data_IF_239342197391
#
_entry.id   IF_239342197391
#
_cell.length_a   1.000
_cell.length_b   1.000
_cell.length_c   1.000
_cell.angle_alpha   90.00
_cell.angle_beta   90.00
_cell.angle_gamma   90.00
#
_symmetry.space_group_name_H-M   'P 1'
#
loop_
_entity.id
_entity.type
_entity.pdbx_description
1 polymer ?
#
# COMPACT_ATOMS: atom_id res chain seq x y z
N UNK A 1 -9.56 -5.67 1.52
CA UNK A 1 -9.60 -5.20 -0.11
C UNK A 1 -8.25 -4.40 -0.78
N UNK A 2 -7.95 -3.09 -0.21
CA UNK A 2 -7.07 -2.20 -0.16
C UNK A 2 -5.46 -3.15 -0.57
N UNK A 3 -5.34 -4.34 0.33
CA UNK A 3 -3.86 -4.60 -0.17
C UNK A 3 -3.97 -5.46 -0.82
N UNK A 4 -5.04 -6.13 -1.47
CA UNK A 4 -5.18 -7.38 -2.95
C UNK A 4 -5.13 -6.60 -3.97
N UNK A 5 -5.78 -5.02 -3.95
CA UNK A 5 -5.85 -4.35 -5.07
C UNK A 5 -4.09 -3.80 -5.44
N UNK A 6 -3.85 -3.25 -4.11
CA UNK A 6 -2.56 -2.84 -4.38
C UNK A 6 -1.18 -3.66 -4.98
N UNK A 7 -1.18 -4.76 -3.73
CA UNK A 7 -0.52 -6.48 -4.43
C UNK A 7 -1.24 -6.78 -5.82
N UNK A 8 -2.01 -6.65 -6.45
CA UNK A 8 -2.49 -6.93 -7.61
C UNK A 8 -1.97 -6.21 -8.87
N UNK A 9 -2.19 -4.69 -8.31
CA UNK A 9 -1.86 -3.88 -9.56
C UNK A 9 0.02 -4.07 -9.46
N UNK A 10 0.18 -4.52 -8.93
CA UNK A 10 2.10 -4.37 -8.30
C UNK A 10 2.40 -5.50 -9.16
N UNK A 11 1.46 -6.88 -9.24
CA UNK A 11 2.01 -7.84 -9.72
C UNK A 11 2.14 -8.30 -10.80
N UNK A 12 0.61 -7.26 -11.80
CA UNK A 12 1.25 -6.81 -12.92
C UNK A 12 2.11 -6.16 -13.75
N UNK A 13 2.05 -5.42 -12.76
CA UNK A 13 3.28 -4.29 -13.25
C UNK A 13 3.30 -3.56 -14.79
N UNK A 14 2.32 -2.82 -14.99
CA UNK A 14 1.56 -2.49 -16.10
C UNK A 14 2.59 -1.45 -16.93
N UNK A 15 3.14 -0.80 -16.21
CA UNK A 15 4.35 -0.09 -16.91
C UNK A 15 5.73 -0.26 -16.94
N UNK A 16 6.38 0.80 -17.84
CA UNK A 16 7.80 -0.13 -17.97
C UNK A 16 8.70 1.01 -16.09
N UNK A 17 8.24 1.90 -15.92
CA UNK A 17 8.26 2.33 -14.54
C UNK A 17 7.26 3.03 -13.89
N UNK A 18 7.83 2.94 -12.61
CA UNK A 18 7.01 4.12 -11.47
C UNK A 18 5.55 3.44 -11.27
N UNK A 19 5.66 2.15 -11.65
CA UNK A 19 4.56 1.16 -10.97
C UNK A 19 4.45 1.23 -9.04
N UNK A 20 5.45 1.17 -8.47
CA UNK A 20 5.63 1.66 -7.08
C UNK A 20 4.30 2.84 -6.76
N UNK A 21 5.05 4.13 -7.08
CA UNK A 21 4.33 5.67 -7.05
C UNK A 21 2.66 5.41 -7.84
N UNK A 22 1.97 4.95 -8.51
CA UNK A 22 1.12 4.63 -9.71
C UNK A 22 0.46 3.72 -8.53
N UNK A 23 0.47 2.53 -7.79
CA UNK A 23 0.34 1.89 -6.72
C UNK A 23 -0.46 2.32 -5.44
N UNK A 24 0.64 3.28 -5.19
CA UNK A 24 0.20 4.25 -3.83
C UNK A 24 -0.66 5.04 -4.05
N UNK A 25 -0.34 5.58 -5.12
CA UNK A 25 -1.46 6.72 -5.68
C UNK A 25 -2.78 6.17 -6.03
N UNK A 26 -3.21 4.94 -6.51
CA UNK A 26 -4.01 4.32 -6.73
C UNK A 26 -4.68 4.17 -5.26
N UNK A 27 -4.28 3.47 -4.38
CA UNK A 27 -4.79 3.17 -2.99
C UNK A 27 -5.67 4.28 -2.37
N UNK A 28 -4.84 5.27 -2.51
CA UNK A 28 -5.28 7.04 -2.22
C UNK A 28 -6.23 7.27 -2.55
N UNK A 29 -6.67 6.84 -4.10
CA UNK A 29 -7.62 6.99 -4.90
C UNK A 29 -8.54 6.35 -4.73
N UNK A 30 -9.05 5.26 -4.54
CA UNK A 30 -9.96 4.16 -4.00
C UNK A 30 -10.37 4.47 -2.30
N UNK A 31 -9.61 5.00 -1.60
CA UNK A 31 -10.06 5.61 0.08
C UNK A 31 -10.54 6.58 -0.34
N UNK A 32 -10.15 8.15 -1.05
CA UNK A 32 -10.86 9.26 -1.44
C UNK A 32 -12.34 8.80 -1.90
N UNK A 33 -12.40 8.08 -2.90
CA UNK A 33 -13.72 7.56 -3.15
C UNK A 33 -14.66 7.08 -2.37
N UNK A 34 -14.26 6.30 -1.48
CA UNK A 34 -14.82 5.61 -0.15
C UNK A 34 -15.23 7.16 1.07
N UNK A 35 -14.38 8.20 1.15
CA UNK A 35 -14.59 9.52 1.70
C UNK A 35 -14.19 9.18 2.71
N UNK A 36 -12.56 8.53 2.77
CA UNK A 36 -11.86 8.57 3.95
C UNK A 36 -11.19 8.81 3.71
N UNK A 37 -9.77 9.17 4.53
CA UNK A 37 -8.52 9.81 4.45
C UNK A 37 -7.50 9.40 3.38
N UNK A 38 -6.89 10.18 3.09
CA UNK A 38 -5.85 9.55 2.14
C UNK A 38 -4.59 9.12 3.20
N UNK A 39 -3.86 7.98 2.86
CA UNK A 39 -2.84 7.49 3.67
C UNK A 39 -1.52 7.58 3.09
N UNK A 40 -0.18 8.00 3.88
CA UNK A 40 1.21 7.51 3.66
C UNK A 40 1.68 6.04 3.94
N UNK A 41 1.73 5.34 2.74
CA UNK A 41 2.57 3.80 2.90
C UNK A 41 3.97 4.61 3.17
N UNK A 42 4.97 4.78 4.17
CA UNK A 42 6.17 5.34 4.80
C UNK A 42 7.35 4.32 3.53
N UNK A 43 7.70 4.67 2.96
CA UNK A 43 8.87 4.00 2.19
C UNK A 43 9.90 4.55 1.79
N UNK A 44 9.94 5.94 2.31
CA UNK A 44 11.05 6.66 2.46
C UNK A 44 12.39 6.47 2.84
N UNK A 45 12.19 5.61 4.41
CA UNK A 45 13.42 5.03 4.83
C UNK A 45 13.45 3.67 4.51
N UNK A 46 15.03 3.84 4.37
CA UNK A 46 15.45 1.93 4.35
C UNK A 46 14.87 0.75 4.90
N UNK A 47 14.52 1.29 6.20
CA UNK A 47 13.71 0.16 7.16
C UNK A 47 12.51 -0.15 6.25
N UNK A 48 11.78 1.39 6.09
CA UNK A 48 10.43 0.96 6.15
C UNK A 48 9.90 0.24 4.84
N UNK A 49 11.09 0.54 3.99
CA UNK A 49 11.00 0.01 2.47
C UNK A 49 11.40 -1.07 2.34
N UNK A 50 12.49 -1.91 3.45
CA UNK A 50 12.18 -3.22 3.78
C UNK A 50 11.14 -3.63 4.03
N UNK A 51 10.54 -2.82 4.97
CA UNK A 51 9.21 -3.89 5.80
C UNK A 51 8.14 -3.76 4.41
N UNK A 52 7.96 -3.15 3.55
CA UNK A 52 7.09 -2.71 2.76
C UNK A 52 7.25 -3.84 1.61
N UNK A 53 8.74 -4.06 0.88
CA UNK A 53 9.04 -4.89 0.12
C UNK A 53 8.58 -6.24 0.38
N UNK A 54 9.08 -6.58 1.94
CA UNK A 54 9.06 -7.92 3.12
C UNK A 54 7.24 -7.95 2.90
N UNK A 55 6.36 -7.11 2.96
CA UNK A 55 4.90 -7.52 3.09
C UNK A 55 4.75 -8.10 1.85
N UNK A 56 4.66 -6.93 0.39
CA UNK A 56 4.83 -7.56 -1.05
C UNK A 56 5.25 -9.07 -1.41
N UNK A 57 6.62 -9.46 -0.65
CA UNK A 57 6.98 -10.65 -1.18
C UNK A 57 5.97 -11.89 -0.70
N UNK A 58 5.39 -11.62 0.63
CA UNK A 58 4.70 -12.50 1.34
C UNK A 58 2.81 -12.77 0.59
N UNK A 59 2.66 -11.33 0.24
CA UNK A 59 1.61 -11.38 -0.75
C UNK A 59 1.71 -11.99 -1.92
N UNK A 60 3.08 -12.20 -2.57
CA UNK A 60 2.92 -13.15 -3.97
C UNK A 60 2.91 -14.43 -3.26
N UNK A 61 3.15 -15.13 -2.45
CA UNK A 61 2.83 -16.19 -2.02
C UNK A 61 1.56 -16.73 -1.20
N UNK A 62 0.44 -15.25 -1.44
CA UNK A 62 -0.79 -15.45 -1.02
C UNK A 62 -0.80 -15.27 0.32
N UNK A 63 -0.02 -14.45 1.08
CA UNK A 63 -0.39 -14.11 2.53
C UNK A 63 -0.48 -12.66 2.34
N UNK A 64 -1.40 -11.54 2.41
CA UNK A 64 -1.80 -10.74 2.52
C UNK A 64 -1.91 -9.53 3.36
N UNK A 65 -1.21 -10.69 4.78
CA UNK A 65 -1.66 -10.38 6.20
C UNK A 65 -0.42 -9.05 6.69
N UNK A 66 0.44 -9.23 6.03
CA UNK A 66 1.63 -8.07 6.59
C UNK A 66 1.01 -6.56 5.76
N UNK A 67 0.91 -6.93 4.38
CA UNK A 67 0.23 -5.76 3.70
C UNK A 67 -0.75 -4.85 4.26
N UNK A 68 -1.57 -5.61 4.49
CA UNK A 68 -2.98 -5.20 5.26
C UNK A 68 -2.86 -4.02 6.71
N UNK A 69 -2.04 -5.04 7.29
CA UNK A 69 -0.91 -4.52 8.91
C UNK A 69 -0.99 -2.92 8.36
N UNK A 70 0.32 -2.94 7.01
CA UNK A 70 1.05 -1.70 6.80
C UNK A 70 -0.17 -0.42 6.65
N UNK A 71 -1.75 -1.05 5.76
CA UNK A 71 -2.26 -0.49 5.58
C UNK A 71 -3.31 0.13 6.45
N UNK A 72 -3.21 -1.04 7.76
CA UNK A 72 -4.22 -0.66 8.45
C UNK A 72 -3.37 0.59 9.78
N UNK A 73 -2.01 0.19 9.79
CA UNK A 73 -1.29 1.61 10.64
C UNK A 73 -1.13 2.65 9.91
N UNK A 74 -1.17 3.08 8.46
CA UNK A 74 -0.78 3.96 7.72
C UNK A 74 -2.90 4.70 8.12
N UNK A 75 -3.87 4.34 7.94
CA UNK A 75 -4.98 4.48 8.15
C UNK A 75 -5.58 4.74 9.50
N UNK A 76 -4.45 4.50 10.69
CA UNK A 76 -4.90 4.85 12.21
C UNK A 76 -4.19 6.41 12.10
N UNK A 77 -2.69 6.35 11.86
CA UNK A 77 -2.08 7.02 11.78
C UNK A 77 -2.84 8.56 10.99
N UNK A 78 -3.62 8.27 9.92
CA UNK A 78 -4.47 9.69 9.11
C UNK A 78 -5.53 9.74 9.81
N UNK A 79 -6.65 9.03 10.70
CA UNK A 79 -7.35 8.97 11.25
C UNK A 79 -7.15 10.07 12.48
N UNK A 80 -6.06 9.92 12.94
CA UNK A 80 -5.16 10.61 14.27
C UNK A 80 -5.06 12.59 14.21
N UNK A 81 -5.01 12.46 12.68
CA UNK A 81 -4.45 14.03 12.03
C UNK A 81 -5.63 14.77 12.16
N UNK A 82 -6.74 14.02 12.42
CA UNK A 82 -7.78 14.91 12.30
C UNK A 82 -8.42 15.40 13.52
#
# INVERSE_FOLDING_TARGET
MLAWAHHRFLWIHPFQDYNGRIGRLLINIILLDLALPAIELKVETTTNRKRYIKALQAADQGDLKLLEKLIEQALQEAGEAI
#
